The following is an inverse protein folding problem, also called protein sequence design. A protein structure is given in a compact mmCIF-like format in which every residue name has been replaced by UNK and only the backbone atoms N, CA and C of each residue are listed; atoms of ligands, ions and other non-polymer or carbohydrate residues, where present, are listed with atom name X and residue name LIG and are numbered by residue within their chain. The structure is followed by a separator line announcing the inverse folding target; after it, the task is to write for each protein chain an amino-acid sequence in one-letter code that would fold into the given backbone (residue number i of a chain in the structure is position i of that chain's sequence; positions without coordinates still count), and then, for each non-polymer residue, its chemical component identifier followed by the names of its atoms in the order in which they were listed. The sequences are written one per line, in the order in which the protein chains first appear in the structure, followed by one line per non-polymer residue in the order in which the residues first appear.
data_IF_408718096206
#
_entry.id   IF_408718096206
#
_cell.length_a   1.000
_cell.length_b   1.000
_cell.length_c   1.000
_cell.angle_alpha   90.00
_cell.angle_beta   90.00
_cell.angle_gamma   90.00
#
_symmetry.space_group_name_H-M   'P 1'
#
loop_
_entity.id
_entity.type
_entity.pdbx_description
1 polymer ?
#
# COMPACT_ATOMS: atom_id res chain seq x y z
N UNK A 1 -5.85 6.97 -8.46
CA UNK A 1 -5.16 7.43 -7.57
C UNK A 1 -5.35 6.62 -5.83
N UNK A 2 -4.70 7.26 -5.18
CA UNK A 2 -4.64 6.63 -4.15
C UNK A 2 -4.91 7.45 -3.02
N UNK A 3 -5.89 7.35 -2.09
CA UNK A 3 -6.76 8.37 -1.01
C UNK A 3 -6.64 7.45 0.29
N UNK A 4 -6.00 8.20 1.34
CA UNK A 4 -5.61 7.56 2.17
C UNK A 4 -6.83 7.97 3.36
N UNK A 5 -6.88 7.01 4.58
CA UNK A 5 -7.85 7.34 5.05
C UNK A 5 -7.11 8.54 6.71
N UNK A 6 -5.89 8.99 6.33
CA UNK A 6 -4.98 10.28 7.35
C UNK A 6 -5.62 11.33 6.15
N UNK A 7 -5.97 11.56 4.84
CA UNK A 7 -6.34 12.77 4.30
C UNK A 7 -5.26 13.14 3.33
N UNK A 8 -4.17 11.96 2.88
CA UNK A 8 -3.45 12.57 1.92
C UNK A 8 -3.91 11.73 0.68
N UNK A 9 -3.71 12.43 -0.43
CA UNK A 9 -4.12 11.92 -1.63
C UNK A 9 -2.77 11.47 -2.71
N UNK A 10 -3.10 10.47 -3.44
CA UNK A 10 -1.81 10.06 -4.52
C UNK A 10 -1.68 9.90 -5.58
N UNK A 11 -1.62 10.56 -6.65
CA UNK A 11 -1.65 9.71 -8.22
C UNK A 11 -0.39 9.26 -8.28
N UNK A 12 -0.47 7.49 -8.90
CA UNK A 12 0.05 6.42 -8.85
C UNK A 12 0.63 6.59 -10.33
N UNK A 13 2.28 6.93 -10.25
CA UNK A 13 2.83 7.07 -11.51
C UNK A 13 3.76 6.17 -11.53
N UNK A 14 4.09 5.09 -12.19
CA UNK A 14 5.26 3.87 -11.41
C UNK A 14 5.36 3.03 -9.67
N UNK A 15 6.26 2.76 -9.67
CA UNK A 15 6.69 2.36 -8.39
C UNK A 15 6.92 3.26 -7.28
N UNK A 16 6.38 2.34 -5.95
CA UNK A 16 6.65 2.99 -4.53
C UNK A 16 5.65 2.54 -3.13
N UNK A 17 6.73 2.84 -2.47
CA UNK A 17 6.54 2.55 -0.85
C UNK A 17 5.81 3.14 0.37
N UNK A 18 5.20 2.86 0.69
CA UNK A 18 4.49 3.00 1.71
C UNK A 18 4.61 2.85 3.09
N UNK A 19 4.44 4.04 4.09
CA UNK A 19 4.75 3.71 5.76
C UNK A 19 4.61 5.00 6.15
N UNK A 20 4.85 5.16 7.82
CA UNK A 20 4.92 5.94 8.50
C UNK A 20 6.28 6.42 8.71
N UNK A 21 7.32 5.69 7.57
CA UNK A 21 8.47 6.30 7.66
C UNK A 21 9.54 5.71 7.01
N UNK A 22 8.87 4.95 5.74
CA UNK A 22 9.33 4.24 4.26
C UNK A 22 10.73 4.73 4.00
N UNK A 23 11.66 3.38 3.78
CA UNK A 23 12.76 3.71 3.28
C UNK A 23 13.17 2.89 2.29
N UNK A 24 13.86 3.23 1.30
CA UNK A 24 14.15 2.09 0.26
C UNK A 24 15.31 0.85 0.82
N UNK A 25 15.68 -0.29 0.58
CA UNK A 25 17.07 -0.97 0.48
C UNK A 25 17.90 -1.20 0.19
N UNK A 26 19.46 -0.73 -0.08
CA UNK A 26 20.13 -0.74 -0.86
C UNK A 26 20.03 -1.48 -2.53
N UNK A 27 20.29 -0.74 -3.42
CA UNK A 27 19.63 -1.48 -5.09
C UNK A 27 18.33 -1.21 -5.00
N UNK A 28 17.40 -0.91 -4.08
CA UNK A 28 16.28 -0.87 -4.42
C UNK A 28 16.25 0.79 -4.87
N UNK A 29 15.47 0.84 -5.83
CA UNK A 29 14.52 2.07 -6.57
C UNK A 29 13.63 2.26 -7.02
N UNK A 30 12.18 3.41 -5.96
CA UNK A 30 10.85 3.60 -6.06
C UNK A 30 11.08 5.22 -6.71
N UNK A 31 10.22 5.20 -7.21
CA UNK A 31 9.84 6.72 -7.78
C UNK A 31 8.59 7.67 -7.30
N UNK A 32 8.46 6.79 -5.92
CA UNK A 32 7.76 7.50 -4.98
C UNK A 32 7.74 6.75 -3.78
N UNK A 33 8.17 7.51 -2.68
CA UNK A 33 8.21 7.65 -1.04
C UNK A 33 6.92 7.88 -0.55
N UNK A 34 5.96 7.33 -0.01
CA UNK A 34 4.19 7.87 0.50
C UNK A 34 4.51 7.83 2.30
N UNK A 35 4.96 8.73 2.80
CA UNK A 35 4.70 8.67 4.11
C UNK A 35 3.36 9.35 4.83
N UNK A 36 2.68 8.51 5.47
CA UNK A 36 1.80 8.58 6.21
C UNK A 36 1.96 8.88 7.68
N UNK A 37 0.94 9.47 8.48
CA UNK A 37 0.78 10.16 9.66
C UNK A 37 0.25 8.86 10.64
N UNK A 38 0.66 8.38 11.24
CA UNK A 38 -0.03 7.09 11.95
C UNK A 38 0.72 7.01 13.53
N UNK A 39 0.62 7.76 14.29
CA UNK A 39 0.80 8.31 15.63
C UNK A 39 0.42 6.63 16.53
N UNK A 40 -0.58 5.94 16.27
CA UNK A 40 -0.55 4.65 17.00
C UNK A 40 0.39 3.64 16.53
N UNK A 41 1.23 3.98 16.00
CA UNK A 41 2.43 3.38 15.24
C UNK A 41 2.12 1.70 14.84
N UNK A 42 0.33 1.35 14.16
CA UNK A 42 0.26 0.36 13.55
C UNK A 42 0.35 0.31 11.99
N UNK A 43 1.31 1.21 11.31
CA UNK A 43 1.56 1.04 10.19
C UNK A 43 3.38 1.14 10.28
N UNK A 44 3.61 -0.37 9.77
CA UNK A 44 5.31 -0.27 9.68
C UNK A 44 6.15 0.82 8.83
N UNK A 45 7.06 1.29 9.36
CA UNK A 45 7.70 2.15 8.83
C UNK A 45 8.16 1.97 7.08
N UNK A 46 8.45 0.68 6.67
CA UNK A 46 7.95 0.59 5.19
C UNK A 46 7.32 -0.30 4.90
N UNK A 47 5.86 -0.34 5.19
CA UNK A 47 4.61 -1.67 5.02
C UNK A 47 4.49 -2.44 4.07
N UNK A 48 4.13 -1.50 2.57
CA UNK A 48 4.16 -2.11 1.13
C UNK A 48 4.65 -1.40 0.43
N UNK A 49 4.88 -2.40 -0.85
CA UNK A 49 5.19 -1.51 -2.14
C UNK A 49 3.81 -1.29 -2.93
N UNK A 50 3.95 -0.51 -4.17
CA UNK A 50 3.05 -0.65 -5.20
C UNK A 50 3.71 -0.38 -6.56
N UNK A 51 3.03 -0.84 -7.53
CA UNK A 51 3.39 -0.47 -8.88
C UNK A 51 2.06 -0.64 -9.57
N UNK A 52 2.38 -0.33 -11.10
CA UNK A 52 1.39 -0.53 -12.00
C UNK A 52 2.21 -1.62 -13.40
N UNK A 53 1.18 -2.41 -13.60
CA UNK A 53 1.71 -3.65 -14.52
C UNK A 53 0.59 -3.58 -15.44
N UNK A 54 0.88 -2.89 -17.16
CA UNK A 54 -0.05 -3.06 -18.01
C UNK A 54 -1.70 -2.74 -17.76
N UNK A 55 -1.49 -1.46 -16.81
CA UNK A 55 -2.88 -1.02 -16.56
C UNK A 55 -3.03 -1.64 -14.80
N UNK A 56 -2.93 -2.24 -14.30
CA UNK A 56 -3.22 -2.98 -13.42
C UNK A 56 -2.27 -2.64 -12.05
N UNK A 57 -2.97 -1.89 -11.34
CA UNK A 57 -2.67 -1.49 -9.57
C UNK A 57 -2.30 -3.02 -9.12
N UNK A 58 -1.18 -2.93 -8.29
CA UNK A 58 -0.41 -4.02 -7.70
C UNK A 58 0.16 -3.39 -6.43
N UNK A 59 -0.32 -4.34 -5.16
CA UNK A 59 0.33 -3.88 -4.16
C UNK A 59 1.54 -5.18 -3.36
N UNK A 60 2.30 -5.23 -2.64
CA UNK A 60 3.41 -5.94 -1.90
C UNK A 60 3.56 -5.95 -0.35
N UNK A 61 2.86 -6.85 0.01
CA UNK A 61 3.09 -6.54 1.95
C UNK A 61 4.92 -6.68 1.79
N UNK A 62 5.47 -5.59 2.90
CA UNK A 62 7.01 -5.57 3.26
C UNK A 62 6.64 -6.10 4.41
N UNK A 63 6.65 -7.51 4.77
CA UNK A 63 6.51 -8.34 6.10
C UNK A 63 6.10 -7.29 7.41
N UNK A 64 5.40 -6.76 6.68
CA UNK A 64 5.00 -5.78 7.70
C UNK A 64 4.16 -6.20 9.40
N UNK A 65 4.67 -5.57 10.32
CA UNK A 65 4.36 -5.89 11.72
C UNK A 65 2.77 -6.60 11.76
N UNK A 66 1.65 -6.19 11.11
CA UNK A 66 0.25 -6.38 11.25
C UNK A 66 -0.18 -6.48 10.29
N UNK A 67 0.32 -6.64 9.25
CA UNK A 67 0.08 -6.94 7.72
C UNK A 67 -0.68 -6.26 6.82
N UNK A 68 -1.20 -6.43 5.85
CA UNK A 68 -2.27 -6.38 4.65
C UNK A 68 -3.33 -6.43 4.39
N UNK A 69 -4.38 -6.08 4.34
CA UNK A 69 -6.06 -6.83 3.73
C UNK A 69 -5.82 -5.98 2.70
N UNK A 70 -6.94 -6.88 1.84
CA UNK A 70 -7.27 -6.04 0.52
C UNK A 70 -8.76 -6.11 0.36
N UNK A 71 -9.86 -5.56 -0.43
CA UNK A 71 -11.05 -5.91 -0.57
C UNK A 71 -11.27 -4.87 -1.80
N UNK A 72 -11.28 -6.55 -2.48
CA UNK A 72 -12.01 -5.52 -4.36
C UNK A 72 -13.60 -4.70 -3.90
N UNK A 73 -14.13 -4.15 -4.41
CA UNK A 73 -15.32 -4.14 -4.66
C UNK A 73 -16.06 -5.01 -4.98
N UNK A 74 -16.99 -5.07 -3.46
CA UNK A 74 -17.88 -6.14 -3.01
C UNK A 74 -17.80 -7.49 -3.01
N UNK A 75 -15.65 -7.50 -2.92
CA UNK A 75 -15.61 -8.54 -2.29
C UNK A 75 -15.01 -9.05 -1.34
N UNK A 76 -14.67 -10.16 -1.05
CA UNK A 76 -14.66 -10.67 0.52
C UNK A 76 -12.57 -9.94 0.81
N UNK A 77 -12.68 -9.82 1.96
CA UNK A 77 -11.26 -9.38 2.36
C UNK A 77 -10.51 -10.83 2.33
N UNK A 78 -8.42 -10.42 2.14
CA UNK A 78 -7.77 -11.37 1.16
C UNK A 78 -6.56 -10.35 2.29
N UNK A 79 -6.23 -11.35 2.75
CA UNK A 79 -4.55 -11.14 3.76
C UNK A 79 -3.59 -11.55 2.73
N UNK A 80 -2.77 -10.38 2.25
CA UNK A 80 -1.85 -10.04 1.79
C UNK A 80 -0.87 -11.52 2.13
N UNK A 81 -0.07 -11.82 1.40
CA UNK A 81 0.93 -13.08 1.24
C UNK A 81 2.34 -12.23 1.53
N UNK A 82 3.30 -11.53 2.55
CA UNK A 82 4.19 -11.04 2.74
C UNK A 82 5.34 -11.34 1.16
N UNK A 83 5.99 -10.36 0.98
CA UNK A 83 6.55 -10.36 -0.63
C UNK A 83 6.20 -11.09 -1.73
N UNK A 84 4.57 -10.98 -2.17
CA UNK A 84 3.67 -11.52 -2.90
C UNK A 84 2.78 -10.25 -3.54
N UNK A 85 3.04 -9.85 -5.12
CA UNK A 85 2.12 -9.40 -5.44
C UNK A 85 0.55 -9.53 -5.67
N UNK A 86 -0.08 -8.89 -5.41
CA UNK A 86 -1.79 -8.96 -5.38
C UNK A 86 -1.75 -7.49 -6.16
N UNK A 87 -3.11 -7.97 -7.01
CA UNK A 87 -3.74 -7.07 -7.71
C UNK A 87 -4.97 -6.50 -6.93
N UNK A 88 -5.33 -5.03 -7.10
CA UNK A 88 -6.17 -4.58 -6.93
C UNK A 88 -7.01 -3.49 -7.36
N UNK A 89 -8.52 -3.83 -7.74
CA UNK A 89 -9.21 -3.24 -8.64
C UNK A 89 -9.47 -1.76 -8.31
N UNK A 90 -10.01 -0.90 -9.25
CA UNK A 90 -10.55 0.43 -8.66
C UNK A 90 -11.63 0.28 -8.16
N UNK A 91 -11.42 1.11 -6.83
CA UNK A 91 -13.00 1.19 -6.11
C UNK A 91 -12.12 0.22 -4.34
N UNK A 92 -11.10 -0.59 -4.87
CA UNK A 92 -10.88 -1.75 -3.71
C UNK A 92 -10.26 -1.09 -2.19
N UNK A 93 -10.38 -1.55 -1.80
CA UNK A 93 -9.58 -0.86 -0.78
C UNK A 93 -8.32 -1.95 0.47
N UNK A 94 -7.41 -0.90 0.46
CA UNK A 94 -6.48 -1.37 1.44
C UNK A 94 -5.99 -0.93 2.44
N UNK A 95 -6.22 -2.50 3.66
CA UNK A 95 -5.91 -2.25 5.18
C UNK A 95 -4.71 -2.11 5.61
N UNK A 96 -3.96 -1.37 5.95
CA UNK A 96 -2.65 -1.27 6.72
C UNK A 96 -2.84 -0.83 8.28
N UNK A 97 -2.79 -1.59 9.20
CA UNK A 97 -2.79 -1.95 10.36
C UNK A 97 -4.10 -0.81 10.58
N UNK A 98 -4.31 0.11 11.59
CA UNK A 98 -5.49 1.16 11.57
C UNK A 98 -5.63 1.72 10.56
N UNK A 99 -4.88 2.11 9.52
CA UNK A 99 -5.15 3.07 8.40
C UNK A 99 -5.21 2.23 7.57
N UNK A 100 -6.12 3.32 6.37
CA UNK A 100 -6.10 2.05 5.03
C UNK A 100 -6.37 3.31 3.82
N UNK A 101 -6.30 3.00 2.98
CA UNK A 101 -6.74 3.78 1.73
C UNK A 101 -7.32 2.73 0.40
N UNK A 102 -7.76 3.48 -0.38
CA UNK A 102 -8.79 3.51 -1.44
C UNK A 102 -8.06 3.59 -2.53
N UNK A 103 -8.76 2.52 -3.86
CA UNK A 103 -7.66 2.76 -5.16
C UNK A 103 -8.75 3.72 -6.03
N UNK A 104 -8.78 4.49 -6.81
CA UNK A 104 -9.60 5.25 -7.89
C UNK A 104 -8.67 5.51 -9.04
#
# INVERSE_FOLDING_TARGET
MLQFSTGESFTVTGTGIVGRNPHAEPGEYFDHIVTIADPGKSVSKTHLEFGQDDGYFWISDRFSGNGTVARDPGGEPRRCEPGRRLRISRGGRVDIGDQFFVVS
#
